data_IF_290612338678
#
_entry.id   IF_290612338678
#
_cell.length_a   1.000
_cell.length_b   1.000
_cell.length_c   1.000
_cell.angle_alpha   90.00
_cell.angle_beta   90.00
_cell.angle_gamma   90.00
#
_symmetry.space_group_name_H-M   'P 1'
#
loop_
_entity.id
_entity.type
_entity.pdbx_description
1 polymer ?
#
# COMPACT_ATOMS: atom_id res chain seq x y z
N UNK A 1 12.28 2.70 -11.27
CA UNK A 1 11.55 3.19 -9.89
C UNK A 1 10.83 2.14 -9.58
N UNK A 2 10.55 1.92 -8.23
CA UNK A 2 8.87 0.80 -8.02
C UNK A 2 7.59 1.62 -7.79
N UNK A 3 7.02 0.41 -8.50
CA UNK A 3 5.57 1.04 -8.36
C UNK A 3 4.75 -0.35 -7.62
N UNK A 4 3.30 -0.04 -7.47
CA UNK A 4 2.46 -1.61 -7.07
C UNK A 4 2.35 -2.20 -8.19
N UNK A 5 3.04 -1.82 -9.43
CA UNK A 5 3.11 -2.89 -10.14
C UNK A 5 4.28 -3.79 -10.21
N UNK A 6 5.55 -3.29 -9.41
CA UNK A 6 6.57 -4.03 -9.74
C UNK A 6 7.77 -2.97 -10.08
N UNK A 7 9.07 -3.00 -9.96
CA UNK A 7 10.19 -2.27 -10.39
C UNK A 7 9.82 -1.41 -11.71
N UNK A 8 10.07 -0.69 -12.41
CA UNK A 8 9.94 0.47 -13.24
C UNK A 8 11.14 0.54 -14.08
N UNK A 9 11.39 0.49 -15.06
CA UNK A 9 12.55 0.29 -15.61
C UNK A 9 12.12 1.20 -17.33
N UNK A 10 12.40 2.17 -17.76
CA UNK A 10 12.82 3.11 -18.82
C UNK A 10 14.07 2.68 -19.31
N UNK A 11 13.82 2.52 -20.56
CA UNK A 11 14.93 2.10 -21.55
C UNK A 11 15.07 3.11 -22.45
N UNK A 12 16.32 3.73 -22.55
CA UNK A 12 16.28 4.91 -23.87
C UNK A 12 17.64 4.28 -24.61
N UNK A 13 17.58 4.80 -25.87
CA UNK A 13 18.65 4.34 -26.79
C UNK A 13 19.73 5.81 -26.37
N UNK A 14 20.82 5.70 -27.13
CA UNK A 14 22.15 6.59 -26.59
C UNK A 14 21.86 8.07 -26.97
N UNK A 15 20.40 8.25 -28.01
CA UNK A 15 20.05 9.42 -28.62
C UNK A 15 19.33 10.15 -27.09
N UNK A 16 18.89 9.41 -26.27
CA UNK A 16 18.03 9.69 -24.81
C UNK A 16 16.37 9.71 -26.06
N UNK A 17 16.14 8.68 -27.01
CA UNK A 17 14.66 8.43 -27.46
C UNK A 17 13.86 7.26 -26.72
N UNK A 18 13.32 6.82 -26.25
CA UNK A 18 12.45 6.19 -25.38
C UNK A 18 12.53 4.68 -26.11
N UNK A 19 13.58 3.67 -26.09
CA UNK A 19 13.07 2.25 -26.63
C UNK A 19 12.00 1.68 -27.22
N UNK A 20 11.43 1.61 -28.09
CA UNK A 20 9.89 1.27 -28.68
C UNK A 20 10.30 -0.28 -28.87
N UNK A 21 9.18 -1.40 -28.40
CA UNK A 21 9.88 -2.27 -28.11
C UNK A 21 10.51 -3.24 -27.07
N UNK A 22 10.72 -2.25 -25.90
CA UNK A 22 11.85 -2.68 -24.91
C UNK A 22 11.64 -3.68 -24.60
N UNK A 23 12.76 -4.36 -24.11
CA UNK A 23 12.81 -5.57 -22.94
C UNK A 23 13.81 -5.61 -22.16
N UNK A 24 13.53 -6.95 -21.03
CA UNK A 24 14.64 -6.76 -19.40
C UNK A 24 14.42 -8.04 -18.85
N UNK A 25 15.53 -8.96 -19.11
CA UNK A 25 15.96 -9.96 -19.39
C UNK A 25 16.12 -10.10 -17.58
N UNK A 26 15.60 -10.69 -16.86
CA UNK A 26 16.23 -10.77 -15.35
C UNK A 26 15.92 -12.40 -15.02
N UNK A 27 16.99 -13.12 -14.61
CA UNK A 27 17.86 -14.41 -14.59
C UNK A 27 17.14 -14.91 -15.92
N UNK A 28 16.32 -16.08 -16.02
CA UNK A 28 15.50 -16.88 -17.05
C UNK A 28 14.79 -16.61 -17.75
N UNK A 29 13.72 -14.90 -17.07
CA UNK A 29 12.32 -14.57 -17.53
C UNK A 29 12.75 -13.03 -18.08
N UNK A 30 12.16 -13.20 -18.98
CA UNK A 30 12.09 -12.02 -20.29
C UNK A 30 10.95 -11.23 -19.96
N UNK A 31 11.10 -9.75 -19.68
CA UNK A 31 9.61 -8.77 -19.58
C UNK A 31 9.73 -7.80 -20.93
N UNK A 32 8.98 -7.79 -21.13
CA UNK A 32 8.66 -6.79 -22.38
C UNK A 32 7.43 -5.43 -21.70
N UNK A 33 7.47 -4.60 -22.94
CA UNK A 33 7.03 -3.37 -23.10
C UNK A 33 5.54 -3.64 -22.38
N UNK A 34 5.26 -2.83 -21.69
CA UNK A 34 3.74 -3.18 -21.55
C UNK A 34 3.04 -1.65 -21.30
N UNK A 35 1.59 -1.96 -22.18
CA UNK A 35 1.27 -0.68 -22.13
C UNK A 35 1.55 0.11 -23.23
N UNK A 36 1.04 1.33 -23.46
CA UNK A 36 1.28 2.47 -24.90
C UNK A 36 2.94 3.35 -24.64
N UNK A 37 2.94 3.19 -23.55
CA UNK A 37 4.36 4.18 -23.17
C UNK A 37 6.16 3.49 -23.97
N UNK A 38 6.01 3.65 -24.54
CA UNK A 38 7.65 3.28 -25.32
C UNK A 38 8.63 3.22 -24.11
N UNK A 39 10.10 2.51 -23.93
CA UNK A 39 10.76 2.02 -23.13
C UNK A 39 10.08 1.79 -21.98
N UNK A 40 8.79 1.54 -21.42
CA UNK A 40 8.69 1.28 -20.11
C UNK A 40 8.62 -0.45 -20.36
N UNK A 41 9.52 -1.01 -19.28
CA UNK A 41 9.44 -2.24 -18.85
C UNK A 41 8.54 -2.64 -17.52
N UNK A 42 8.14 -3.50 -17.18
CA UNK A 42 7.78 -3.45 -15.37
C UNK A 42 8.30 -5.35 -15.00
N UNK A 43 8.78 -5.18 -14.37
CA UNK A 43 9.30 -6.28 -13.63
C UNK A 43 8.98 -6.54 -12.30
N UNK A 44 8.20 -7.75 -12.19
CA UNK A 44 7.49 -7.92 -10.84
C UNK A 44 8.38 -7.88 -9.72
N UNK A 45 7.49 -7.93 -9.13
CA UNK A 45 8.40 -8.24 -7.48
C UNK A 45 8.96 -9.84 -7.21
N UNK A 46 10.03 -10.20 -6.38
CA UNK A 46 10.21 -11.61 -5.94
C UNK A 46 9.24 -12.00 -5.26
N UNK A 47 8.99 -13.22 -5.50
CA UNK A 47 8.66 -13.87 -4.13
C UNK A 47 9.32 -14.45 -2.66
N UNK A 48 10.70 -14.33 -2.76
CA UNK A 48 11.58 -14.05 -1.57
C UNK A 48 12.91 -13.72 -2.74
N UNK A 49 13.21 -12.82 -1.38
CA UNK A 49 14.56 -12.07 -1.84
C UNK A 49 15.80 -13.23 -0.81
N UNK A 50 16.48 -14.04 -1.60
CA UNK A 50 17.94 -14.57 -0.97
C UNK A 50 18.33 -13.74 -0.30
N UNK A 51 18.11 -14.22 1.32
CA UNK A 51 19.04 -13.26 2.01
C UNK A 51 20.45 -12.68 1.53
N UNK A 52 21.11 -11.60 1.93
CA UNK A 52 22.14 -11.26 1.95
C UNK A 52 22.63 -10.77 0.12
N UNK A 53 21.40 -11.29 -0.93
CA UNK A 53 21.72 -10.94 -2.14
C UNK A 53 20.37 -10.47 -2.92
N UNK A 54 20.44 -8.86 -2.62
CA UNK A 54 19.12 -7.78 -2.95
C UNK A 54 19.24 -7.72 -4.26
N UNK A 55 20.78 -7.56 -5.01
CA UNK A 55 21.01 -7.32 -6.14
C UNK A 55 21.05 -8.37 -7.29
N UNK A 56 20.08 -7.74 -8.20
CA UNK A 56 20.47 -8.74 -9.34
C UNK A 56 20.37 -7.82 -10.76
N UNK A 57 21.31 -8.60 -11.72
CA UNK A 57 21.40 -8.17 -12.61
C UNK A 57 20.26 -8.73 -13.87
N UNK A 58 20.38 -7.52 -14.36
CA UNK A 58 18.97 -7.61 -15.97
C UNK A 58 19.50 -6.59 -16.63
N UNK A 59 19.63 -7.58 -17.90
CA UNK A 59 19.69 -7.19 -19.44
C UNK A 59 18.66 -6.75 -19.82
N UNK A 60 19.07 -5.26 -20.19
CA UNK A 60 18.44 -3.77 -21.26
C UNK A 60 18.20 -4.83 -22.42
N UNK A 61 17.34 -4.50 -23.38
CA UNK A 61 17.57 -5.05 -24.94
C UNK A 61 16.34 -4.53 -25.68
N UNK A 62 16.31 -4.53 -26.60
CA UNK A 62 14.80 -3.99 -27.54
C UNK A 62 14.89 -4.96 -28.36
N UNK A 63 13.77 -5.82 -29.23
CA UNK A 63 13.33 -6.26 -30.05
C UNK A 63 14.20 -5.46 -31.69
N UNK A 64 14.20 -4.49 -31.93
CA UNK A 64 14.28 -4.32 -32.85
C UNK A 64 16.38 -3.85 -32.96
N UNK A 65 16.68 -4.60 -31.97
CA UNK A 65 18.57 -4.67 -31.82
C UNK A 65 19.31 -5.88 -31.34
N UNK A 66 20.27 -6.00 -31.80
CA UNK A 66 21.21 -6.69 -31.29
C UNK A 66 21.85 -6.30 -30.03
N UNK A 67 21.61 -4.90 -29.65
CA UNK A 67 22.59 -4.16 -28.56
C UNK A 67 21.65 -4.59 -27.62
N UNK A 68 22.70 -4.77 -26.07
CA UNK A 68 21.94 -4.60 -25.10
C UNK A 68 23.13 -4.29 -23.56
N UNK A 69 21.88 -3.83 -23.21
CA UNK A 69 22.57 -2.95 -21.77
C UNK A 69 22.77 -3.54 -20.34
N UNK A 70 24.00 -4.18 -19.71
CA UNK A 70 23.58 -4.76 -18.24
C UNK A 70 23.62 -3.57 -16.92
N UNK A 71 22.66 -3.78 -16.71
CA UNK A 71 22.40 -3.36 -15.42
C UNK A 71 21.79 -3.74 -14.51
N UNK A 72 22.34 -3.54 -12.69
CA UNK A 72 22.41 -3.91 -11.68
C UNK A 72 21.18 -3.31 -10.71
N UNK A 73 20.13 -3.75 -9.68
CA UNK A 73 18.99 -3.49 -9.00
C UNK A 73 18.57 -4.23 -8.33
N UNK A 74 18.11 -3.67 -7.24
CA UNK A 74 17.95 -4.25 -5.66
C UNK A 74 16.40 -4.78 -6.15
N UNK A 75 16.50 -6.15 -6.45
CA UNK A 75 15.42 -6.58 -6.05
C UNK A 75 14.32 -6.68 -5.26
N UNK A 76 13.38 -6.67 -4.63
CA UNK A 76 12.44 -6.67 -3.51
C UNK A 76 11.11 -7.57 -3.69
N UNK A 77 10.87 -7.78 -2.55
CA UNK A 77 9.78 -8.37 -2.24
C UNK A 77 8.33 -7.45 -2.09
N UNK A 78 7.13 -7.68 -2.77
CA UNK A 78 5.67 -6.71 -2.28
C UNK A 78 5.70 -6.23 -1.02
N UNK A 79 6.06 -5.42 -0.23
CA UNK A 79 5.73 -5.16 1.21
C UNK A 79 5.20 -3.84 1.29
N UNK A 80 3.80 -3.75 1.67
CA UNK A 80 3.24 -2.69 2.47
C UNK A 80 3.02 -2.58 3.38
N UNK A 81 3.53 -1.07 3.93
CA UNK A 81 3.56 -0.96 5.48
C UNK A 81 2.36 0.62 4.92
N UNK A 82 1.05 0.03 6.25
CA UNK A 82 0.23 1.33 6.62
C UNK A 82 0.77 1.92 7.74
N UNK A 83 0.69 3.51 7.81
CA UNK A 83 0.54 4.38 8.90
C UNK A 83 -0.42 4.98 8.97
N UNK A 84 -1.14 5.08 10.26
CA UNK A 84 -1.94 6.12 10.40
C UNK A 84 -1.45 7.18 11.52
N UNK A 85 -2.23 7.84 11.63
CA UNK A 85 -2.47 8.40 13.07
C UNK A 85 -3.77 9.23 13.25
N UNK A 86 -4.19 8.94 14.60
CA UNK A 86 -5.66 8.94 14.82
C UNK A 86 -5.73 10.24 16.01
N UNK A 87 -6.51 10.94 16.23
CA UNK A 87 -6.58 12.06 17.17
C UNK A 87 -8.13 12.29 17.41
N UNK A 88 -8.42 12.27 18.98
CA UNK A 88 -9.76 13.27 19.04
C UNK A 88 -9.40 14.47 20.03
N UNK A 89 -10.68 15.35 19.20
CA UNK A 89 -10.67 16.77 20.24
C UNK A 89 -10.85 16.74 21.80
N UNK A 90 -9.49 17.00 22.47
CA UNK A 90 -10.05 16.68 23.81
C UNK A 90 -11.20 17.28 24.71
N UNK A 91 -11.60 18.15 24.02
CA UNK A 91 -12.66 18.95 24.41
C UNK A 91 -13.77 18.42 24.43
N UNK A 92 -14.27 17.68 23.48
CA UNK A 92 -15.29 16.82 23.05
C UNK A 92 -15.48 15.62 23.82
N UNK A 93 -14.19 15.19 24.54
CA UNK A 93 -14.58 14.35 25.76
C UNK A 93 -14.98 15.05 27.15
N UNK A 94 -15.11 15.99 27.37
CA UNK A 94 -15.19 16.74 28.55
C UNK A 94 -16.54 17.09 28.58
N UNK A 95 -16.92 17.80 27.51
CA UNK A 95 -18.40 18.08 27.16
C UNK A 95 -19.75 16.97 28.23
N UNK A 96 -19.80 17.51 29.38
CA UNK A 96 -20.66 16.73 30.05
C UNK A 96 -22.33 16.72 29.56
N UNK A 97 -22.19 15.82 28.40
CA UNK A 97 -23.95 15.21 28.00
C UNK A 97 -23.68 14.89 26.68
N UNK A 98 -22.63 14.99 26.04
CA UNK A 98 -22.25 14.97 24.24
C UNK A 98 -22.00 13.08 24.45
N UNK A 99 -23.16 12.54 24.09
CA UNK A 99 -22.56 11.14 23.58
C UNK A 99 -21.72 10.58 22.46
N UNK A 100 -21.27 11.38 21.80
CA UNK A 100 -20.55 11.88 20.53
C UNK A 100 -19.44 12.70 20.23
N UNK A 101 -18.53 12.06 20.24
CA UNK A 101 -17.42 12.88 19.71
C UNK A 101 -16.43 12.09 18.45
N UNK A 102 -15.85 13.36 17.76
CA UNK A 102 -15.53 13.02 16.27
C UNK A 102 -13.74 12.23 16.74
N UNK A 103 -13.72 11.68 15.60
CA UNK A 103 -12.48 11.00 15.50
C UNK A 103 -11.62 11.17 14.48
N UNK A 104 -10.65 12.37 14.74
CA UNK A 104 -9.84 12.11 13.09
C UNK A 104 -8.70 11.20 12.81
N UNK A 105 -9.23 10.62 11.69
CA UNK A 105 -8.18 9.53 11.32
C UNK A 105 -7.73 9.85 10.12
N UNK A 106 -6.40 10.00 10.42
CA UNK A 106 -5.23 10.41 8.75
C UNK A 106 -4.42 9.24 8.41
N UNK A 107 -4.87 8.36 7.57
CA UNK A 107 -3.91 7.36 6.92
C UNK A 107 -2.69 7.68 5.77
N UNK A 108 -1.78 6.65 5.43
CA UNK A 108 -1.07 6.75 4.40
C UNK A 108 -0.33 5.48 4.27
N UNK A 109 -0.31 5.00 3.15
CA UNK A 109 0.22 3.48 2.38
C UNK A 109 1.33 3.61 1.61
N UNK A 110 2.45 2.91 2.08
CA UNK A 110 3.93 2.96 1.35
C UNK A 110 4.16 1.53 0.96
N UNK A 111 4.75 1.72 -0.07
CA UNK A 111 5.23 0.47 -0.45
C UNK A 111 6.98 0.79 -0.70
N UNK A 112 7.37 0.08 0.07
CA UNK A 112 9.11 0.40 0.96
C UNK A 112 9.44 1.72 0.82
N UNK A 113 8.92 2.44 1.91
CA UNK A 113 8.94 3.60 1.73
C UNK A 113 8.19 4.63 1.04
N UNK A 114 7.81 4.61 0.05
CA UNK A 114 7.33 5.18 -1.11
C UNK A 114 5.85 5.18 -1.04
N UNK A 115 5.70 6.54 -1.14
CA UNK A 115 3.44 6.71 -0.98
C UNK A 115 3.02 6.57 -1.88
N UNK A 116 2.22 5.41 -2.07
CA UNK A 116 1.38 4.88 -2.57
C UNK A 116 -0.11 5.06 -2.42
N UNK A 117 -1.02 5.00 -3.37
CA UNK A 117 -2.56 5.75 -3.59
C UNK A 117 -3.20 4.70 -1.90
N UNK A 118 -3.81 4.99 -1.30
CA UNK A 118 -4.48 4.47 -0.50
C UNK A 118 -6.06 3.94 -0.98
N UNK A 119 -6.28 4.24 -1.85
CA UNK A 119 -7.30 3.67 -2.74
C UNK A 119 -7.06 1.96 -3.18
N UNK A 120 -5.67 1.60 -3.10
CA UNK A 120 -5.22 0.27 -3.05
C UNK A 120 -6.10 -1.03 -1.47
N UNK A 121 -6.32 -0.10 -0.48
CA UNK A 121 -6.79 -0.62 0.53
C UNK A 121 -8.05 -1.09 0.28
N UNK A 122 -8.27 -2.38 0.80
CA UNK A 122 -9.76 -2.90 0.96
C UNK A 122 -10.06 -3.38 2.28
N UNK A 123 -11.48 -3.36 2.18
CA UNK A 123 -12.19 -3.29 3.43
C UNK A 123 -12.05 -2.61 4.73
N UNK A 124 -11.49 -1.56 4.43
CA UNK A 124 -10.62 -0.85 5.36
C UNK A 124 -11.61 -0.58 6.72
N UNK A 125 -11.70 -1.03 7.94
CA UNK A 125 -12.11 -0.33 9.22
C UNK A 125 -11.35 0.34 9.82
N UNK A 126 -12.58 1.37 10.84
CA UNK A 126 -11.72 1.57 12.12
C UNK A 126 -12.39 0.88 12.80
N UNK A 127 -11.86 0.41 13.85
CA UNK A 127 -12.84 -0.19 15.52
C UNK A 127 -11.99 0.94 16.48
N UNK A 128 -12.67 1.49 17.27
CA UNK A 128 -12.56 2.13 18.32
C UNK A 128 -13.11 1.21 19.42
N UNK A 129 -12.19 1.17 20.72
CA UNK A 129 -12.54 0.37 21.29
C UNK A 129 -12.31 1.27 22.79
N UNK A 130 -13.85 1.52 23.58
CA UNK A 130 -14.11 2.24 24.83
C UNK A 130 -13.95 1.26 26.12
N UNK A 131 -12.90 1.60 27.43
CA UNK A 131 -13.46 0.97 28.66
C UNK A 131 -13.49 2.28 28.98
N UNK A 132 -14.95 1.66 30.48
CA UNK A 132 -15.24 2.46 31.56
C UNK A 132 -14.68 2.26 32.48
N UNK A 133 -14.90 3.13 33.56
CA UNK A 133 -14.13 2.73 35.04
C UNK A 133 -14.79 1.59 35.66
N UNK A 134 -15.44 1.06 35.11
CA UNK A 134 -16.64 -0.23 36.12
C UNK A 134 -15.85 -1.49 35.11
N UNK A 135 -15.03 -1.28 34.13
CA UNK A 135 -14.79 -2.37 32.86
C UNK A 135 -15.09 -2.87 32.43
N UNK A 136 -16.29 -1.90 31.79
CA UNK A 136 -17.56 -2.49 30.94
C UNK A 136 -16.67 -1.68 29.47
N UNK A 137 -16.30 -2.46 28.36
CA UNK A 137 -15.77 -2.11 27.04
C UNK A 137 -16.30 -2.65 26.01
N UNK A 138 -16.84 -1.02 25.53
CA UNK A 138 -17.64 -1.04 24.26
C UNK A 138 -16.72 -1.39 22.56
N UNK A 139 -17.63 -1.74 21.83
CA UNK A 139 -16.31 -1.84 20.25
C UNK A 139 -17.52 -1.40 19.34
N UNK A 140 -16.72 0.10 18.78
CA UNK A 140 -17.43 0.47 17.73
C UNK A 140 -16.71 0.04 16.23
N UNK A 141 -17.05 -0.27 15.53
CA UNK A 141 -16.87 -0.50 14.01
C UNK A 141 -17.26 0.35 12.96
N UNK A 142 -16.28 0.94 12.18
CA UNK A 142 -16.80 2.21 11.03
C UNK A 142 -16.18 1.35 9.88
N UNK A 143 -16.74 0.85 8.79
CA UNK A 143 -16.18 0.88 7.81
C UNK A 143 -16.08 2.06 6.69
N UNK A 144 -15.12 1.87 5.97
CA UNK A 144 -14.48 2.90 5.22
C UNK A 144 -14.82 2.69 3.95
N UNK A 145 -15.68 3.28 3.38
CA UNK A 145 -16.22 3.18 1.77
C UNK A 145 -14.87 3.02 0.68
N UNK A 146 -14.98 1.78 -0.22
CA UNK A 146 -14.46 2.03 -1.62
C UNK A 146 -14.36 3.84 -1.98
N UNK A 147 -15.56 4.25 -2.48
CA UNK A 147 -15.55 5.77 -2.43
C UNK A 147 -14.64 6.50 -2.09
N UNK A 148 -14.69 6.60 -0.39
CA UNK A 148 -13.87 7.19 0.28
C UNK A 148 -12.51 7.41 0.27
N UNK A 149 -12.14 6.02 -0.35
CA UNK A 149 -10.89 5.72 -0.59
C UNK A 149 -10.08 6.55 -1.51
N UNK A 150 -11.12 6.08 -3.11
CA UNK A 150 -11.06 6.84 -4.16
C UNK A 150 -11.55 8.56 -4.09
N UNK A 151 -12.43 9.19 -3.15
CA UNK A 151 -11.60 10.28 -3.30
C UNK A 151 -10.80 10.76 -2.70
N UNK A 152 -9.47 10.00 -1.76
CA UNK A 152 -8.65 10.41 -0.81
C UNK A 152 -7.22 9.72 -1.55
N UNK A 153 -7.18 9.36 -3.01
CA UNK A 153 -6.15 9.10 -3.19
C UNK A 153 -4.47 8.74 -2.66
N UNK A 154 -4.41 10.33 -1.95
CA UNK A 154 -2.75 10.45 -1.89
C UNK A 154 -2.73 9.56 -0.41
N UNK A 155 -3.61 10.07 0.65
CA UNK A 155 -3.38 10.31 1.75
C UNK A 155 -5.49 9.69 2.36
N UNK A 156 -5.53 9.36 3.05
CA UNK A 156 -7.05 8.88 3.93
C UNK A 156 -6.97 10.14 5.21
N UNK A 157 -8.25 10.65 4.70
CA UNK A 157 -8.58 11.93 6.29
C UNK A 157 -9.98 11.32 6.38
N UNK A 158 -10.42 11.01 7.27
CA UNK A 158 -11.95 10.78 8.19
C UNK A 158 -12.11 11.25 9.45
N UNK A 159 -13.22 11.81 9.34
CA UNK A 159 -13.97 11.78 10.53
C UNK A 159 -14.96 10.78 11.00
N UNK A 160 -14.83 10.30 11.97
CA UNK A 160 -15.60 9.48 12.68
C UNK A 160 -16.12 9.41 13.96
N UNK A 161 -17.45 9.42 14.15
CA UNK A 161 -18.05 9.97 14.87
C UNK A 161 -17.98 8.45 16.25
N UNK A 162 -17.49 8.74 17.28
CA UNK A 162 -17.24 7.92 18.01
C UNK A 162 -18.15 8.16 19.12
N UNK A 163 -19.21 7.00 19.95
CA UNK A 163 -20.02 7.34 21.24
C UNK A 163 -18.81 6.94 22.19
N UNK A 164 -18.96 7.87 23.20
CA UNK A 164 -18.12 7.92 24.26
C UNK A 164 -19.32 7.73 25.37
N UNK A 165 -18.73 6.63 26.41
CA UNK A 165 -19.63 6.26 27.79
C UNK A 165 -19.52 7.28 28.40
N UNK A 166 -20.02 7.55 29.19
CA UNK A 166 -20.19 8.77 30.66
C UNK A 166 -19.30 8.84 31.81
N UNK A 167 -18.75 7.65 31.52
CA UNK A 167 -16.71 7.21 32.80
C UNK A 167 -16.07 6.84 31.73
N UNK A 168 -15.43 7.09 31.07
CA UNK A 168 -14.37 6.82 29.44
C UNK A 168 -13.12 6.81 30.48
N UNK A 169 -12.53 5.85 30.94
CA UNK A 169 -11.25 5.50 31.04
C UNK A 169 -9.97 4.98 30.39
N UNK A 170 -10.60 4.07 29.56
CA UNK A 170 -9.46 4.08 28.12
C UNK A 170 -10.19 3.97 26.86
N UNK A 171 -9.39 4.13 25.83
CA UNK A 171 -10.04 4.83 24.62
C UNK A 171 -8.81 4.22 23.62
N UNK A 172 -8.98 3.13 22.70
CA UNK A 172 -8.38 2.93 21.25
C UNK A 172 -8.03 2.74 20.12
N UNK A 173 -8.12 2.98 19.56
CA UNK A 173 -8.51 3.00 18.04
C UNK A 173 -7.49 2.26 16.63
N UNK A 174 -8.08 1.76 16.20
CA UNK A 174 -7.38 0.59 15.05
C UNK A 174 -7.74 1.07 13.90
N UNK A 175 -6.68 1.11 12.84
CA UNK A 175 -7.09 0.67 11.23
C UNK A 175 -6.49 -0.29 11.12
N UNK A 176 -7.67 -0.81 10.64
CA UNK A 176 -7.44 -2.48 9.66
C UNK A 176 -8.10 -2.38 8.39
N UNK A 177 -7.00 -3.18 7.15
CA UNK A 177 -7.33 -2.88 6.07
C UNK A 177 -6.84 -4.08 5.23
N UNK A 178 -7.20 -4.75 4.21
CA UNK A 178 -6.41 -5.72 3.16
C UNK A 178 -5.64 -4.90 2.06
N UNK A 179 -4.39 -5.45 1.29
CA UNK A 179 -4.19 -4.65 -0.15
C UNK A 179 -3.67 -5.76 -0.50
N UNK A 180 -4.40 -6.49 -1.89
CA UNK A 180 -4.26 -7.15 -2.56
C UNK A 180 -2.63 -6.89 -3.60
N UNK A 181 -1.95 -8.11 -3.43
CA UNK A 181 -0.77 -7.80 -4.23
C UNK A 181 -0.99 -7.69 -5.68
N UNK A 182 -0.32 -6.88 -6.30
CA UNK A 182 -0.15 -6.55 -7.57
C UNK A 182 0.01 -7.49 -8.70
N UNK A 183 1.07 -8.31 -8.11
CA UNK A 183 1.49 -9.35 -9.30
C UNK A 183 1.85 -10.62 -8.49
N UNK A 184 1.91 -10.69 -6.75
CA UNK A 184 1.48 -11.94 -6.34
C UNK A 184 0.49 -12.65 -6.73
N UNK A 185 0.68 -14.12 -6.52
CA UNK A 185 -0.69 -14.86 -6.50
C UNK A 185 -0.71 -16.14 -5.82
N UNK A 186 -1.98 -16.36 -5.15
CA UNK A 186 -1.41 -17.67 -4.14
C UNK A 186 -1.68 -18.85 -4.91
N UNK A 187 -0.90 -19.91 -4.80
CA UNK A 187 -0.11 -20.97 -5.29
C UNK A 187 -1.56 -21.97 -5.63
N UNK A 188 -2.63 -22.44 -4.38
CA UNK A 188 -3.31 -22.68 -4.63
C UNK A 188 -4.59 -22.61 -5.14
N UNK A 189 -4.68 -21.35 -5.21
CA UNK A 189 -5.86 -20.77 -5.47
C UNK A 189 -6.23 -19.79 -6.89
N UNK A 190 -4.66 -19.41 -7.07
CA UNK A 190 -4.97 -18.75 -8.11
C UNK A 190 -5.05 -17.12 -7.96
N UNK A 191 -5.66 -16.56 -7.07
CA UNK A 191 -5.81 -15.11 -6.46
C UNK A 191 -5.21 -14.60 -6.24
N UNK A 192 -5.02 -13.14 -6.22
CA UNK A 192 -4.07 -12.33 -6.08
C UNK A 192 -3.70 -12.62 -4.02
N UNK A 193 -2.39 -12.68 -4.15
CA UNK A 193 -1.88 -12.79 -2.28
C UNK A 193 -2.55 -11.12 -1.81
N UNK A 194 -2.99 -11.58 -0.50
CA UNK A 194 -3.49 -10.55 0.10
C UNK A 194 -2.88 -9.99 1.74
N UNK A 195 -2.35 -8.77 1.72
CA UNK A 195 -1.81 -8.65 2.92
C UNK A 195 -2.72 -8.15 3.88
N UNK A 196 -2.54 -8.58 5.07
CA UNK A 196 -3.39 -7.79 6.15
C UNK A 196 -2.79 -6.64 6.32
N UNK A 197 -3.11 -5.72 6.90
CA UNK A 197 -2.18 -4.00 7.75
C UNK A 197 -3.06 -3.74 8.66
N UNK A 198 -2.13 -3.35 9.89
CA UNK A 198 -3.34 -2.94 10.95
C UNK A 198 -2.02 -1.97 11.94
N UNK A 199 -3.26 -0.78 12.09
CA UNK A 199 -2.14 0.27 12.85
C UNK A 199 -3.45 0.63 14.19
N UNK A 200 -2.26 1.10 15.09
CA UNK A 200 -3.05 1.47 16.54
C UNK A 200 -2.53 2.93 16.49
#
# INVERSE_FOLDING_TARGET
DITPAGHSFLVFWEDGTPADGAKVCVEQSVYEQEGAQAGLVLVPFADEVARGQPRVSAVLGCAQSSMGALKTFEQRTEVYELSASMAIEPESMWSTGQATAPLTVSARLFLHGTPVPVSLLREAKVTVTTEEVDGTSRKQKVLVSAEELQRNREWLSLQVPVALPERLQHMCARLEAHVAAGWRRDMATGEADVQHLSVE
#
